data_IF_761046645608
#
_entry.id   IF_761046645608
#
_cell.length_a   1.000
_cell.length_b   1.000
_cell.length_c   1.000
_cell.angle_alpha   90.00
_cell.angle_beta   90.00
_cell.angle_gamma   90.00
#
_symmetry.space_group_name_H-M   'P 1'
#
loop_
_entity.id
_entity.type
_entity.pdbx_description
1 polymer ?
#
# COMPACT_ATOMS: atom_id res chain seq x y z
N UNK A 1 22.73 2.93 12.16
CA UNK A 1 21.55 3.21 12.59
C UNK A 1 21.08 1.76 12.43
N UNK A 2 20.76 0.95 13.61
CA UNK A 2 20.17 -1.00 13.46
C UNK A 2 18.20 -0.29 12.84
N UNK A 3 17.78 -0.91 11.82
CA UNK A 3 16.56 -1.06 10.96
C UNK A 3 15.90 -1.52 12.33
N UNK A 4 14.70 -0.56 12.54
CA UNK A 4 13.08 -0.96 13.91
C UNK A 4 12.89 -2.45 13.07
N UNK A 5 12.21 -3.34 13.68
CA UNK A 5 11.91 -4.56 13.37
C UNK A 5 10.64 -4.32 12.38
N UNK A 6 10.09 -5.46 12.29
CA UNK A 6 8.56 -5.24 11.39
C UNK A 6 7.85 -5.23 12.60
N UNK A 7 6.71 -4.70 12.99
CA UNK A 7 5.81 -4.34 14.02
C UNK A 7 5.04 -6.27 13.96
N UNK A 8 4.77 -6.62 15.39
CA UNK A 8 3.63 -7.67 15.15
C UNK A 8 2.76 -7.60 14.29
N UNK A 9 1.27 -8.77 14.01
CA UNK A 9 0.71 -8.29 13.43
C UNK A 9 -0.76 -7.35 14.61
N UNK A 10 -1.46 -7.67 13.61
CA UNK A 10 -2.78 -6.73 14.31
C UNK A 10 -3.22 -7.54 15.17
N UNK A 11 -3.91 -7.38 16.55
CA UNK A 11 -4.56 -7.91 17.22
C UNK A 11 -5.96 -7.68 17.70
N UNK A 12 -6.57 -6.62 17.37
CA UNK A 12 -7.42 -6.51 17.36
C UNK A 12 -8.00 -5.16 16.33
N UNK A 13 -9.46 -4.53 16.55
CA UNK A 13 -10.39 -3.29 15.52
C UNK A 13 -9.58 -1.92 16.52
N UNK A 14 -9.19 -1.82 17.22
CA UNK A 14 -8.78 -0.76 18.11
C UNK A 14 -7.49 -0.27 17.43
N UNK A 15 -6.14 -1.41 17.51
CA UNK A 15 -5.20 -1.65 17.15
C UNK A 15 -5.15 -1.19 15.61
N UNK A 16 -6.08 -1.68 14.96
CA UNK A 16 -6.04 -1.28 13.13
C UNK A 16 -6.47 -0.32 12.92
N UNK A 17 -7.17 0.41 13.90
CA UNK A 17 -7.72 1.71 13.62
C UNK A 17 -6.61 2.80 14.24
N UNK A 18 -6.35 2.68 15.60
CA UNK A 18 -4.96 3.25 15.60
C UNK A 18 -3.74 3.03 14.54
N UNK A 19 -3.50 2.26 14.18
CA UNK A 19 -2.24 1.86 13.05
C UNK A 19 -2.36 2.73 11.58
N UNK A 20 -4.00 3.06 11.27
CA UNK A 20 -4.37 3.57 10.13
C UNK A 20 -3.85 5.03 10.12
N UNK A 21 -4.59 5.85 11.72
CA UNK A 21 -4.41 6.84 12.24
C UNK A 21 -2.96 7.24 12.05
N UNK A 22 -2.00 6.45 13.01
CA UNK A 22 -0.53 6.65 12.52
C UNK A 22 -0.23 6.80 11.24
N UNK A 23 -0.61 5.97 10.50
CA UNK A 23 0.10 6.05 9.30
C UNK A 23 -0.36 7.39 8.29
N UNK A 24 -1.16 8.09 8.85
CA UNK A 24 -1.62 8.92 8.32
C UNK A 24 -1.42 10.07 8.62
N UNK A 25 -1.09 10.29 9.98
CA UNK A 25 -0.31 11.57 10.77
C UNK A 25 1.26 12.30 9.96
N UNK A 26 0.57 13.22 9.50
CA UNK A 26 1.58 14.17 9.09
C UNK A 26 2.78 14.09 9.79
N UNK A 27 4.15 14.15 8.79
CA UNK A 27 5.38 14.07 10.10
C UNK A 27 5.70 12.84 10.25
N UNK A 28 5.23 11.83 10.18
CA UNK A 28 5.57 10.45 10.43
C UNK A 28 5.50 9.19 9.04
N UNK A 29 6.54 9.41 8.83
CA UNK A 29 6.93 8.55 7.39
C UNK A 29 7.04 6.90 8.03
N UNK A 30 7.34 5.87 7.00
CA UNK A 30 7.48 4.16 7.36
C UNK A 30 8.20 4.11 8.25
N UNK A 31 9.13 4.45 8.45
CA UNK A 31 10.44 4.84 9.30
C UNK A 31 10.34 5.26 10.60
N UNK A 32 9.55 6.20 10.73
CA UNK A 32 8.99 6.50 11.70
C UNK A 32 7.87 5.68 12.63
N UNK A 33 7.15 5.21 11.71
CA UNK A 33 5.62 4.45 11.93
C UNK A 33 6.46 3.22 13.32
N UNK A 34 7.67 2.76 11.93
CA UNK A 34 7.90 1.43 12.68
C UNK A 34 9.06 1.68 13.97
N UNK A 35 9.91 2.62 13.97
CA UNK A 35 10.32 3.14 15.64
C UNK A 35 9.03 3.14 16.56
N UNK A 36 8.40 3.62 16.22
CA UNK A 36 7.25 4.76 17.55
C UNK A 36 6.46 3.08 17.72
N UNK A 37 6.22 1.98 16.82
CA UNK A 37 5.72 0.81 17.19
C UNK A 37 6.70 -0.23 18.43
N UNK A 38 7.75 -0.10 17.74
CA UNK A 38 9.08 -0.71 18.47
C UNK A 38 9.45 -0.18 19.77
N UNK A 39 9.50 1.61 20.18
CA UNK A 39 9.46 2.14 21.38
C UNK A 39 8.33 2.30 22.20
N UNK A 40 6.59 2.10 21.35
CA UNK A 40 5.73 2.39 22.25
C UNK A 40 5.04 0.86 22.51
N UNK A 41 5.13 0.00 21.75
CA UNK A 41 4.96 -1.74 22.45
C UNK A 41 3.30 -1.50 20.66
N UNK A 42 2.65 -0.45 20.78
CA UNK A 42 1.69 -0.70 19.86
C UNK A 42 1.35 0.91 19.30
N UNK A 43 0.37 0.83 18.41
CA UNK A 43 -0.37 1.69 17.85
C UNK A 43 -0.82 2.99 18.73
N UNK A 44 -1.95 2.83 19.40
CA UNK A 44 -2.71 3.09 20.73
C UNK A 44 -1.57 3.41 21.69
N UNK A 45 -0.81 3.12 22.19
CA UNK A 45 0.36 3.79 23.00
C UNK A 45 1.24 4.59 22.06
N UNK A 46 1.83 4.33 21.21
CA UNK A 46 1.86 5.88 20.40
C UNK A 46 1.15 6.38 20.26
N UNK A 47 -0.14 7.00 20.21
CA UNK A 47 -0.87 8.21 19.71
C UNK A 47 -1.11 7.79 20.93
N UNK A 48 -1.10 7.77 22.23
CA UNK A 48 -1.60 8.50 23.77
C UNK A 48 -0.40 9.11 24.31
N UNK A 49 1.00 8.64 23.92
CA UNK A 49 2.00 9.62 23.80
C UNK A 49 2.33 10.55 23.40
N UNK A 50 1.47 10.21 21.69
CA UNK A 50 1.45 11.44 20.83
C UNK A 50 0.39 12.60 21.38
N UNK A 51 -0.29 12.12 22.00
CA UNK A 51 -1.49 13.38 22.74
C UNK A 51 -1.33 13.66 23.59
N UNK A 52 -0.09 13.13 24.38
CA UNK A 52 0.40 14.12 25.66
C UNK A 52 2.06 15.31 25.50
N UNK A 53 2.52 14.81 23.96
CA UNK A 53 3.63 15.20 23.65
C UNK A 53 3.33 15.55 22.24
N UNK A 54 2.79 16.25 21.52
CA UNK A 54 2.63 16.41 20.26
C UNK A 54 3.90 16.22 19.05
N UNK A 55 4.84 15.73 19.42
CA UNK A 55 5.94 16.02 18.70
C UNK A 55 6.72 14.54 18.45
N UNK A 56 7.04 15.05 17.31
CA UNK A 56 8.39 13.99 16.49
C UNK A 56 9.19 14.00 15.49
N UNK A 57 10.14 13.65 15.68
CA UNK A 57 11.49 14.48 14.80
C UNK A 57 11.51 16.27 15.01
N UNK A 58 11.09 16.86 15.66
CA UNK A 58 11.41 18.30 16.29
C UNK A 58 9.87 18.63 15.31
N UNK A 59 9.21 18.19 15.19
CA UNK A 59 7.61 18.85 14.50
C UNK A 59 6.41 18.31 15.14
N UNK A 60 5.86 19.25 14.81
CA UNK A 60 4.32 18.81 15.54
C UNK A 60 3.78 17.82 15.04
N UNK A 61 2.58 16.87 15.14
CA UNK A 61 2.22 15.83 14.83
C UNK A 61 0.96 15.99 15.23
N UNK A 62 -0.07 15.85 13.99
CA UNK A 62 -1.46 15.91 14.51
C UNK A 62 -2.22 14.60 13.73
N UNK A 63 -2.01 13.39 14.49
CA UNK A 63 -3.06 12.39 13.97
C UNK A 63 -4.16 12.54 13.66
N UNK A 64 -4.87 11.65 12.40
CA UNK A 64 -6.37 12.05 11.96
C UNK A 64 -7.19 11.50 13.06
N UNK A 65 -8.21 11.95 13.68
CA UNK A 65 -9.32 11.59 14.60
C UNK A 65 -9.61 10.05 14.18
N UNK A 66 -10.07 9.54 15.88
CA UNK A 66 -10.71 8.05 15.47
C UNK A 66 -11.77 7.83 14.28
N UNK A 67 -12.47 8.99 14.32
CA UNK A 67 -14.14 9.20 13.59
C UNK A 67 -13.33 9.01 12.48
N UNK A 68 -12.76 10.25 11.36
CA UNK A 68 -11.98 9.73 9.83
C UNK A 68 -10.98 8.58 9.45
N UNK A 69 -10.45 8.01 10.58
CA UNK A 69 -9.66 6.71 10.25
C UNK A 69 -11.19 5.75 10.13
N UNK A 70 -12.10 5.93 11.08
CA UNK A 70 -13.03 4.89 10.51
C UNK A 70 -13.89 4.79 9.06
N UNK A 71 -13.86 6.35 8.99
CA UNK A 71 -14.95 6.36 7.87
C UNK A 71 -13.98 6.56 6.56
N UNK A 72 -12.37 6.42 6.70
CA UNK A 72 -11.48 5.65 5.62
C UNK A 72 -11.88 4.36 5.65
N UNK A 73 -11.31 3.82 6.47
CA UNK A 73 -11.87 2.30 6.62
C UNK A 73 -13.31 1.44 5.92
N UNK A 74 -13.89 2.39 6.63
CA UNK A 74 -15.49 2.15 5.85
C UNK A 74 -15.69 2.38 4.68
N UNK A 75 -14.82 3.37 3.90
CA UNK A 75 -15.28 3.80 2.56
C UNK A 75 -14.20 2.72 1.97
N UNK A 76 -13.96 1.85 2.43
CA UNK A 76 -12.82 1.12 1.65
C UNK A 76 -13.73 -0.26 1.50
N UNK A 77 -14.21 -0.65 2.51
CA UNK A 77 -15.36 -1.59 3.31
C UNK A 77 -16.10 -1.58 2.02
N UNK A 78 -16.82 -0.73 2.13
CA UNK A 78 -17.97 -0.70 1.35
C UNK A 78 -17.88 -0.60 -0.39
N UNK A 79 -16.74 -0.26 -0.74
CA UNK A 79 -15.96 -1.12 -2.55
C UNK A 79 -15.55 -2.49 -2.63
N UNK A 80 -16.05 -3.06 -1.10
CA UNK A 80 -15.07 -4.41 -0.82
C UNK A 80 -13.94 -4.30 -0.73
N UNK A 81 -13.08 -3.76 -0.21
CA UNK A 81 -11.96 -3.71 -0.20
C UNK A 81 -11.66 -3.88 1.40
N UNK A 82 -10.40 -3.94 1.70
CA UNK A 82 -9.54 -4.02 3.28
C UNK A 82 -8.58 -3.24 3.16
N UNK A 83 -8.03 -3.17 4.39
CA UNK A 83 -6.42 -3.09 4.61
C UNK A 83 -6.14 -3.72 4.71
N UNK A 84 -4.76 -3.60 4.39
CA UNK A 84 -3.04 -4.89 4.79
C UNK A 84 -2.45 -3.53 5.88
N UNK A 85 -1.85 -4.43 6.76
CA UNK A 85 -0.90 -3.37 7.76
C UNK A 85 0.61 -4.09 7.92
N UNK A 86 1.69 -3.68 7.96
CA UNK A 86 2.83 -4.32 7.90
C UNK A 86 2.97 -4.54 8.89
N UNK A 87 3.43 -6.38 9.01
CA UNK A 87 3.15 -7.56 9.72
C UNK A 87 2.37 -8.30 9.96
N UNK A 88 1.35 -7.92 8.89
CA UNK A 88 0.21 -9.32 9.30
C UNK A 88 0.85 -9.91 8.00
N UNK A 89 0.16 -10.88 8.25
CA UNK A 89 0.73 -12.40 7.26
C UNK A 89 0.17 -12.20 5.72
N UNK A 90 -0.95 -11.19 5.32
CA UNK A 90 -1.39 -11.14 4.40
C UNK A 90 -0.77 -9.74 3.86
N UNK A 91 0.24 -9.10 4.27
CA UNK A 91 1.00 -8.12 3.69
C UNK A 91 2.22 -8.73 3.08
N UNK A 92 2.52 -8.08 1.76
CA UNK A 92 3.36 -8.47 0.42
C UNK A 92 4.64 -8.55 1.18
N UNK A 93 5.11 -10.14 1.25
CA UNK A 93 6.36 -10.13 1.65
C UNK A 93 7.81 -9.57 1.29
N UNK A 94 7.92 -8.87 -0.19
CA UNK A 94 8.67 -8.53 -0.48
C UNK A 94 9.02 -7.15 -0.45
N UNK A 95 7.57 -6.42 -0.08
CA UNK A 95 7.42 -5.15 0.47
C UNK A 95 7.77 -4.75 1.79
N UNK A 96 7.00 -5.74 2.16
CA UNK A 96 8.03 -5.68 4.19
C UNK A 96 9.15 -5.80 4.02
N UNK A 97 10.22 -6.17 3.02
CA UNK A 97 11.40 -6.20 3.06
C UNK A 97 11.90 -4.15 3.01
N UNK A 98 11.33 -3.86 2.67
CA UNK A 98 11.81 -2.24 2.13
C UNK A 98 11.93 -1.89 3.53
N UNK A 99 12.88 -1.21 3.85
CA UNK A 99 12.97 0.13 4.75
C UNK A 99 11.88 0.59 4.95
N UNK A 100 11.33 1.09 4.07
CA UNK A 100 10.29 2.51 4.13
C UNK A 100 9.06 2.08 3.29
N UNK A 101 8.78 0.43 3.58
CA UNK A 101 7.63 -0.27 3.61
C UNK A 101 6.38 0.60 3.78
N UNK A 102 5.16 0.80 3.65
CA UNK A 102 4.45 1.39 3.40
C UNK A 102 3.58 0.75 4.77
N UNK A 103 3.18 1.64 6.18
CA UNK A 103 2.96 0.93 7.30
C UNK A 103 1.11 0.00 6.98
N UNK A 104 0.63 0.65 6.00
CA UNK A 104 -1.14 0.49 5.42
C UNK A 104 -1.07 0.49 4.11
N UNK A 105 -1.93 -0.58 3.43
CA UNK A 105 -2.52 -0.59 2.32
C UNK A 105 -3.29 -0.86 2.25
N UNK A 106 -4.11 0.24 1.10
CA UNK A 106 -5.66 -0.18 0.97
C UNK A 106 -5.68 -1.31 -0.29
N UNK A 107 -6.53 -2.15 -0.23
CA UNK A 107 -6.41 -3.19 -0.78
C UNK A 107 -7.88 -3.52 -1.63
N UNK A 108 -8.06 -3.85 -3.14
CA UNK A 108 -9.85 -3.85 -3.80
C UNK A 108 -9.05 -5.08 -4.44
N UNK A 109 -9.82 -6.19 -4.74
CA UNK A 109 -9.86 -7.60 -5.07
C UNK A 109 -8.67 -8.58 -5.00
N UNK A 110 -8.54 -9.24 -5.32
CA UNK A 110 -7.79 -10.77 -4.60
C UNK A 110 -6.60 -10.57 -4.16
N UNK A 111 -6.11 -10.42 -2.83
CA UNK A 111 -4.99 -10.37 -2.18
C UNK A 111 -3.74 -11.10 -2.67
N UNK A 112 -3.87 -12.30 -3.05
CA UNK A 112 -3.58 -13.49 -3.68
C UNK A 112 -2.52 -12.83 -4.74
N UNK A 113 -3.04 -12.27 -5.51
CA UNK A 113 -2.11 -11.36 -6.28
C UNK A 113 -0.95 -11.03 -6.05
N UNK A 114 -0.76 -10.63 -5.00
CA UNK A 114 0.05 -9.53 -3.76
C UNK A 114 1.48 -10.30 -3.25
N UNK A 115 0.85 -11.68 -3.33
CA UNK A 115 1.89 -12.47 -2.63
C UNK A 115 2.49 -13.16 -3.72
N UNK A 116 2.24 -13.43 -4.82
CA UNK A 116 2.47 -14.25 -6.39
C UNK A 116 4.10 -13.37 -6.64
N UNK A 117 4.75 -13.90 -7.65
CA UNK A 117 5.91 -13.43 -8.00
C UNK A 117 5.25 -12.39 -9.18
N UNK A 118 5.74 -11.33 -8.60
CA UNK A 118 5.37 -10.11 -10.10
C UNK A 118 6.39 -9.26 -10.70
N UNK A 119 6.44 -9.26 -12.03
CA UNK A 119 6.82 -7.46 -12.41
C UNK A 119 5.95 -6.41 -12.43
N UNK A 120 7.42 -5.27 -12.49
CA UNK A 120 6.41 -4.40 -12.72
C UNK A 120 6.97 -3.61 -14.34
N UNK A 121 5.53 -3.11 -15.39
CA UNK A 121 5.69 -2.95 -15.97
C UNK A 121 5.61 -0.87 -15.85
N UNK A 122 6.77 -0.25 -16.37
CA UNK A 122 5.85 1.03 -16.27
C UNK A 122 6.66 1.53 -17.72
N UNK A 123 6.36 3.08 -18.12
CA UNK A 123 6.78 3.78 -18.91
C UNK A 123 5.70 5.08 -19.36
N UNK A 124 5.87 5.55 -20.43
CA UNK A 124 5.64 6.68 -21.00
C UNK A 124 3.93 6.84 -20.88
N UNK A 125 3.17 7.95 -20.70
CA UNK A 125 2.09 8.68 -20.50
C UNK A 125 1.70 8.28 -22.05
N UNK A 126 2.24 9.29 -23.15
CA UNK A 126 2.01 9.78 -24.28
C UNK A 126 3.11 8.52 -25.10
N UNK A 127 2.95 7.54 -24.79
CA UNK A 127 3.60 6.00 -25.64
C UNK A 127 2.88 6.24 -27.36
N UNK A 128 4.06 5.89 -27.88
CA UNK A 128 3.22 5.69 -29.37
C UNK A 128 2.71 4.19 -29.36
N UNK A 129 1.93 4.49 -30.73
CA UNK A 129 1.17 3.10 -30.81
C UNK A 129 2.13 1.85 -30.81
N UNK A 130 3.35 1.64 -31.29
CA UNK A 130 4.31 0.15 -31.55
C UNK A 130 4.79 0.14 -30.08
N UNK A 131 5.04 1.19 -29.34
CA UNK A 131 5.39 0.98 -27.74
C UNK A 131 4.62 0.80 -27.04
N UNK A 132 3.15 0.99 -27.02
CA UNK A 132 1.85 0.24 -26.23
C UNK A 132 2.03 -1.40 -26.81
N UNK A 133 1.96 -1.49 -27.64
CA UNK A 133 1.69 -3.03 -28.25
C UNK A 133 2.62 -3.87 -27.65
N UNK A 134 4.01 -2.80 -27.97
CA UNK A 134 5.37 -4.38 -27.14
C UNK A 134 5.42 -4.03 -25.58
N UNK A 135 4.60 -3.29 -25.12
CA UNK A 135 4.33 -3.26 -23.17
C UNK A 135 2.79 -4.11 -23.56
N UNK A 136 2.05 -4.52 -24.01
CA UNK A 136 0.63 -5.68 -23.82
C UNK A 136 1.39 -6.81 -23.94
N UNK A 137 1.96 -6.90 -25.95
CA UNK A 137 2.56 -8.43 -26.21
C UNK A 137 3.35 -8.96 -24.87
N UNK A 138 4.22 -7.90 -23.91
CA UNK A 138 4.78 -8.26 -23.25
C UNK A 138 4.46 -8.58 -21.93
N UNK A 139 3.34 -8.16 -21.72
CA UNK A 139 2.44 -8.38 -20.68
C UNK A 139 1.41 -9.85 -20.30
N UNK A 140 1.50 -10.05 -21.42
CA UNK A 140 0.30 -10.69 -22.29
C UNK A 140 2.01 -12.12 -22.11
N UNK A 141 2.81 -12.25 -22.50
CA UNK A 141 3.96 -13.49 -22.41
C UNK A 141 4.13 -13.59 -21.05
N UNK A 142 4.34 -12.37 -20.46
CA UNK A 142 4.91 -12.77 -18.92
C UNK A 142 3.54 -12.99 -17.88
N UNK A 143 2.48 -12.88 -18.22
CA UNK A 143 0.84 -12.84 -17.58
C UNK A 143 0.71 -14.97 -17.74
N UNK A 144 1.15 -15.21 -18.88
CA UNK A 144 1.12 -16.66 -20.00
C UNK A 144 2.21 -17.68 -18.61
N UNK A 145 3.29 -17.13 -18.61
CA UNK A 145 4.58 -17.20 -17.67
C UNK A 145 3.83 -17.66 -16.12
N UNK A 146 2.70 -17.46 -15.71
CA UNK A 146 2.46 -17.29 -14.19
C UNK A 146 2.36 -16.14 -13.69
N UNK A 147 3.35 -15.04 -14.28
CA UNK A 147 3.79 -13.79 -13.56
C UNK A 147 2.34 -13.28 -13.34
N UNK A 148 2.53 -12.18 -11.90
CA UNK A 148 1.68 -11.16 -12.05
C UNK A 148 2.15 -9.63 -12.25
N UNK A 149 1.55 -9.01 -13.75
CA UNK A 149 2.07 -7.84 -14.13
C UNK A 149 1.70 -6.76 -13.16
N UNK A 150 2.55 -6.07 -12.58
CA UNK A 150 1.92 -4.57 -11.58
C UNK A 150 2.45 -3.12 -12.74
N UNK A 151 1.83 -2.35 -12.69
CA UNK A 151 1.55 -1.11 -13.22
C UNK A 151 0.67 -0.20 -12.44
N UNK A 152 1.27 1.59 -12.49
CA UNK A 152 0.75 2.10 -11.90
C UNK A 152 -0.92 2.63 -12.69
N UNK A 153 -1.75 2.07 -12.76
CA UNK A 153 -2.87 2.30 -13.93
C UNK A 153 -2.77 3.60 -14.44
N UNK A 154 -1.52 4.56 -15.28
CA UNK A 154 -1.46 5.25 -15.50
C UNK A 154 -2.38 5.33 -17.60
N UNK A 155 -2.05 6.20 -18.21
CA UNK A 155 -2.50 6.30 -19.53
C UNK A 155 -1.06 5.83 -20.16
N UNK A 156 -0.98 5.03 -21.26
CA UNK A 156 0.06 4.74 -22.29
C UNK A 156 0.74 3.46 -22.16
N UNK A 157 1.60 3.26 -21.87
CA UNK A 157 2.39 1.76 -21.47
C UNK A 157 1.65 0.97 -20.25
N UNK A 158 1.30 1.34 -19.06
CA UNK A 158 0.65 0.84 -17.78
C UNK A 158 -0.64 0.45 -18.25
N UNK A 159 -1.65 1.27 -19.04
CA UNK A 159 -3.13 1.13 -19.01
C UNK A 159 -2.81 -0.39 -19.85
N UNK A 160 -2.07 -0.56 -21.45
CA UNK A 160 -1.14 -1.22 -22.10
C UNK A 160 -0.92 -2.68 -21.85
N UNK A 161 0.28 -2.68 -20.53
CA UNK A 161 0.17 -4.05 -19.69
C UNK A 161 -0.80 -4.27 -19.22
N UNK A 162 -1.59 -3.60 -18.13
CA UNK A 162 -3.16 -4.32 -17.34
C UNK A 162 -3.71 -4.90 -18.97
N UNK A 163 -3.76 -4.64 -19.66
CA UNK A 163 -4.60 -5.09 -21.09
C UNK A 163 -4.30 -6.19 -21.67
N UNK A 164 -2.96 -5.93 -21.60
CA UNK A 164 -2.04 -7.31 -21.98
C UNK A 164 -2.13 -8.68 -21.25
N UNK A 165 -1.92 -7.93 -20.05
CA UNK A 165 -1.33 -9.14 -18.61
C UNK A 165 -3.28 -9.67 -18.19
N UNK A 166 -3.98 -9.17 -18.52
CA UNK A 166 -5.70 -9.35 -18.30
C UNK A 166 -6.35 -10.85 -19.44
N UNK A 167 -5.20 -10.60 -20.37
CA UNK A 167 -5.81 -11.86 -21.64
C UNK A 167 -5.59 -13.21 -21.00
N UNK A 168 -4.28 -13.70 -20.38
CA UNK A 168 -4.07 -14.84 -20.09
C UNK A 168 -4.12 -14.85 -18.48
N UNK A 169 -3.76 -13.91 -17.40
CA UNK A 169 -3.69 -14.19 -16.38
C UNK A 169 -3.98 -12.70 -15.45
N UNK A 170 -3.01 -12.23 -14.09
CA UNK A 170 -3.68 -11.27 -13.46
C UNK A 170 -2.60 -10.23 -13.31
N UNK A 171 -3.33 -9.00 -13.21
CA UNK A 171 -2.94 -7.60 -12.91
C UNK A 171 -2.55 -7.35 -11.61
N UNK A 172 -2.04 -6.36 -11.15
CA UNK A 172 -1.73 -5.68 -10.09
C UNK A 172 -1.80 -4.04 -10.50
N UNK A 173 -3.07 -2.76 -10.00
CA UNK A 173 -2.57 -1.52 -10.02
C UNK A 173 -2.35 -0.85 -8.95
N UNK A 174 -1.49 -0.10 -8.98
CA UNK A 174 -0.58 0.36 -7.81
C UNK A 174 -0.89 1.79 -7.89
N UNK A 175 -2.21 2.23 -7.37
CA UNK A 175 -2.03 4.04 -7.18
C UNK A 175 -2.00 5.26 -6.05
N UNK A 176 -1.23 5.93 -6.03
CA UNK A 176 -1.37 6.96 -4.77
C UNK A 176 -2.62 7.29 -4.21
N UNK A 177 -3.48 7.66 -5.01
CA UNK A 177 -4.84 8.24 -4.38
C UNK A 177 -6.02 7.10 -3.53
N UNK A 178 -6.80 7.70 -3.07
CA UNK A 178 -8.26 6.59 -3.08
C UNK A 178 -8.44 5.70 -4.23
N UNK A 179 -8.92 4.37 -3.69
CA UNK A 179 -9.49 3.67 -4.75
C UNK A 179 -10.81 3.74 -5.02
N UNK A 180 -11.37 4.58 -4.97
CA UNK A 180 -13.03 5.34 -4.75
C UNK A 180 -12.86 5.94 -6.07
N UNK A 181 -12.17 6.42 -5.89
CA UNK A 181 -11.41 7.69 -7.76
C UNK A 181 -10.38 7.12 -8.47
N UNK A 182 -9.82 6.05 -9.08
CA UNK A 182 -8.48 5.70 -9.61
C UNK A 182 -8.48 6.87 -10.41
N UNK A 183 -7.34 7.14 -10.34
CA UNK A 183 -7.01 8.10 -11.85
C UNK A 183 -5.86 7.44 -12.95
N UNK A 184 -6.13 7.62 -14.25
CA UNK A 184 -7.28 8.43 -15.26
C UNK A 184 -8.33 7.71 -15.36
#
# INVERSE_FOLDING_TARGET
MTEAPLPPPVGSEAEALARLRLARAEGIGPAGFRRLLAAEGSAQAALARLARRPQWGGREVVPPSPREAAEEAAALARLGGRLLFLGDADYPPRLAELPDAPPVLGVLGDPAALAAPQIGLVGARAASAAARRLAEDMAEDLAEAGLVVTSGLARGVDAAAHQGALRTGRTVAVVPGGLDRPYP
#
